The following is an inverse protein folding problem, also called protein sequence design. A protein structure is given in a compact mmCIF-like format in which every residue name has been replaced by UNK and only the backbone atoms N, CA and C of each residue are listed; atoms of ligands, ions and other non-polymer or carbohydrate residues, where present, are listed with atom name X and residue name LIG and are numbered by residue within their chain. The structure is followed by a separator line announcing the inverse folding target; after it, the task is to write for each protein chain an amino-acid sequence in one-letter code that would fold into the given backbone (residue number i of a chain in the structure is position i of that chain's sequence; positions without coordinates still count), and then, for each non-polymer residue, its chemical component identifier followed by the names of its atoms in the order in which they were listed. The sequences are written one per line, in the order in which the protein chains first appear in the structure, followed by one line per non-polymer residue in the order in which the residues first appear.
data_IF_355482116858
#
_entry.id   IF_355482116858
#
_cell.length_a   1.000
_cell.length_b   1.000
_cell.length_c   1.000
_cell.angle_alpha   90.00
_cell.angle_beta   90.00
_cell.angle_gamma   90.00
#
_symmetry.space_group_name_H-M   'P 1'
#
loop_
_entity.id
_entity.type
_entity.pdbx_description
1 polymer ?
#
# COMPACT_ATOMS: atom_id res chain seq x y z
N UNK A 1 -16.14 -16.88 -15.11
CA UNK A 1 -14.54 -17.19 -15.22
C UNK A 1 -14.25 -18.59 -14.91
N UNK A 2 -14.54 -19.41 -13.81
CA UNK A 2 -14.04 -20.64 -13.59
C UNK A 2 -14.41 -21.64 -14.55
N UNK A 3 -16.27 -21.44 -14.28
CA UNK A 3 -16.55 -22.82 -15.55
C UNK A 3 -16.19 -22.24 -16.55
N UNK A 4 -16.16 -21.21 -17.50
CA UNK A 4 -15.58 -21.08 -18.59
C UNK A 4 -14.14 -21.43 -19.19
N UNK A 5 -13.48 -21.43 -18.47
CA UNK A 5 -11.74 -22.13 -18.50
C UNK A 5 -12.03 -23.49 -18.30
N UNK A 6 -12.94 -24.28 -17.84
CA UNK A 6 -12.90 -25.70 -17.69
C UNK A 6 -13.53 -26.62 -18.85
N UNK A 7 -14.80 -25.69 -19.39
CA UNK A 7 -14.94 -26.12 -20.78
C UNK A 7 -14.28 -25.65 -21.82
N UNK A 8 -13.69 -24.99 -21.61
CA UNK A 8 -12.51 -24.13 -23.05
C UNK A 8 -11.36 -24.30 -23.28
N UNK A 9 -10.66 -25.11 -21.65
CA UNK A 9 -8.91 -25.29 -21.26
C UNK A 9 -9.21 -26.91 -21.58
N UNK A 10 -9.98 -27.27 -20.91
CA UNK A 10 -10.30 -28.48 -20.60
C UNK A 10 -11.05 -29.86 -20.88
N UNK A 11 -12.07 -29.43 -21.59
CA UNK A 11 -13.22 -29.89 -22.16
C UNK A 11 -13.96 -30.76 -21.04
N UNK A 12 -14.10 -30.10 -19.85
CA UNK A 12 -14.98 -30.96 -18.76
C UNK A 12 -16.62 -30.43 -19.14
N UNK A 13 -17.70 -31.12 -19.33
CA UNK A 13 -18.84 -31.08 -19.22
C UNK A 13 -19.86 -31.33 -18.22
N UNK A 14 -19.69 -29.86 -17.45
CA UNK A 14 -20.66 -29.81 -16.24
C UNK A 14 -21.27 -28.47 -16.31
N UNK A 15 -22.17 -28.58 -15.41
CA UNK A 15 -23.13 -26.64 -15.34
C UNK A 15 -22.52 -26.30 -15.08
N UNK A 16 -22.33 -25.07 -14.96
CA UNK A 16 -22.20 -23.28 -14.57
C UNK A 16 -22.83 -23.90 -13.01
N UNK A 17 -24.09 -24.44 -12.55
CA UNK A 17 -24.16 -24.37 -11.17
C UNK A 17 -23.16 -25.32 -10.48
N UNK A 18 -22.84 -26.29 -10.72
CA UNK A 18 -22.34 -27.50 -10.55
C UNK A 18 -20.83 -26.85 -9.82
N UNK A 19 -20.02 -26.34 -10.76
CA UNK A 19 -18.83 -25.63 -10.47
C UNK A 19 -18.76 -24.11 -9.26
N UNK A 20 -20.26 -23.22 -9.47
CA UNK A 20 -20.08 -22.30 -8.66
C UNK A 20 -20.44 -23.16 -7.23
N UNK A 21 -21.15 -24.07 -7.49
CA UNK A 21 -21.70 -24.63 -5.86
C UNK A 21 -20.84 -25.26 -5.18
N UNK A 22 -19.39 -25.86 -6.09
CA UNK A 22 -18.19 -26.30 -5.81
C UNK A 22 -17.50 -25.72 -5.20
N UNK A 23 -17.08 -24.03 -5.90
CA UNK A 23 -16.52 -23.19 -5.44
C UNK A 23 -16.63 -22.50 -4.47
N UNK A 24 -17.94 -22.29 -4.44
CA UNK A 24 -18.37 -22.03 -2.88
C UNK A 24 -18.29 -22.95 -1.26
N UNK A 25 -18.34 -24.05 -1.71
CA UNK A 25 -18.00 -25.58 -0.58
C UNK A 25 -16.25 -25.08 -0.38
N UNK A 26 -15.62 -25.23 -1.61
CA UNK A 26 -14.16 -25.30 -1.28
C UNK A 26 -13.55 -23.53 -0.82
N UNK A 27 -14.10 -22.88 -0.95
CA UNK A 27 -14.19 -20.89 0.10
C UNK A 27 -14.67 -21.64 1.35
N UNK A 28 -15.41 -22.39 1.81
CA UNK A 28 -15.61 -21.99 3.12
C UNK A 28 -14.28 -23.07 3.95
N UNK A 29 -14.05 -24.09 3.42
CA UNK A 29 -13.05 -25.11 3.60
C UNK A 29 -11.32 -24.17 3.65
N UNK A 30 -11.49 -23.41 2.45
CA UNK A 30 -9.92 -22.68 2.01
C UNK A 30 -10.08 -21.81 3.12
N UNK A 31 -11.23 -20.73 2.99
CA UNK A 31 -10.98 -19.35 3.74
C UNK A 31 -10.45 -19.73 4.91
N UNK A 32 -10.29 -20.04 5.71
CA UNK A 32 -9.60 -20.58 7.53
C UNK A 32 -7.95 -20.74 7.25
N UNK A 33 -7.61 -21.49 5.86
CA UNK A 33 -6.53 -21.88 5.73
C UNK A 33 -5.91 -20.47 4.94
N UNK A 34 -6.40 -19.91 4.38
CA UNK A 34 -5.83 -18.68 3.45
C UNK A 34 -5.50 -17.13 4.58
N UNK A 35 -5.97 -17.62 5.84
CA UNK A 35 -6.23 -16.31 6.97
C UNK A 35 -5.01 -16.29 7.34
N UNK A 36 -3.71 -16.82 7.10
CA UNK A 36 -2.74 -16.62 7.65
C UNK A 36 -1.36 -17.13 6.60
N UNK A 37 -1.53 -16.52 5.33
CA UNK A 37 -0.22 -16.42 4.27
C UNK A 37 0.48 -14.72 4.88
N UNK A 38 1.49 -15.48 5.72
CA UNK A 38 2.62 -14.23 5.46
C UNK A 38 3.67 -14.06 4.72
N UNK A 39 3.92 -13.50 3.72
CA UNK A 39 4.87 -13.27 2.93
C UNK A 39 6.28 -12.34 3.54
N UNK A 40 7.18 -13.19 3.53
CA UNK A 40 8.56 -12.16 4.51
C UNK A 40 8.50 -11.39 2.78
N UNK A 41 8.62 -10.27 3.13
CA UNK A 41 8.88 -9.39 2.24
C UNK A 41 10.50 -8.58 2.57
N UNK A 42 11.52 -8.73 1.80
CA UNK A 42 13.09 -8.57 1.92
C UNK A 42 13.04 -7.27 0.87
N UNK A 43 13.46 -6.21 1.66
CA UNK A 43 14.32 -4.97 0.87
C UNK A 43 15.60 -5.24 1.43
N UNK A 44 16.34 -4.01 0.38
CA UNK A 44 17.57 -3.57 0.30
C UNK A 44 17.55 -2.03 1.26
N UNK A 45 18.81 -1.71 2.00
CA UNK A 45 18.88 -0.62 2.26
C UNK A 45 18.35 0.53 1.39
N UNK A 46 17.50 1.47 1.99
CA UNK A 46 17.03 2.54 1.31
C UNK A 46 15.70 2.25 -0.07
N UNK A 47 15.73 0.65 -0.11
CA UNK A 47 14.81 0.64 -1.17
C UNK A 47 13.29 0.85 -1.34
N UNK A 48 12.69 0.82 0.38
CA UNK A 48 11.41 0.96 0.41
C UNK A 48 11.39 1.82 1.90
N UNK A 49 10.36 2.36 2.09
CA UNK A 49 9.98 3.14 3.13
C UNK A 49 8.10 3.41 3.19
N UNK A 50 7.60 2.66 4.58
CA UNK A 50 5.98 2.74 4.46
C UNK A 50 5.86 3.80 5.08
N UNK A 51 4.46 4.83 4.55
CA UNK A 51 4.40 6.41 5.30
C UNK A 51 2.65 5.97 5.13
N UNK A 52 2.84 6.37 7.03
CA UNK A 52 0.84 6.05 7.75
C UNK A 52 0.95 7.70 8.46
N UNK A 53 -0.72 7.86 8.73
CA UNK A 53 -0.43 9.01 9.52
C UNK A 53 -1.42 8.31 10.67
N UNK A 54 -0.66 8.08 11.58
CA UNK A 54 -1.53 8.35 13.21
C UNK A 54 -2.22 9.07 14.01
N UNK A 55 -3.21 9.07 15.33
CA UNK A 55 -4.03 10.07 15.64
C UNK A 55 -3.50 9.62 17.15
N UNK A 56 -3.21 11.17 17.86
CA UNK A 56 -2.64 11.38 19.46
C UNK A 56 -4.17 12.52 19.87
N UNK A 57 -3.93 12.08 21.21
CA UNK A 57 -4.38 13.04 22.03
C UNK A 57 -3.24 13.76 22.69
N UNK A 58 -2.83 15.20 23.13
CA UNK A 58 -1.91 15.35 23.57
C UNK A 58 -2.45 16.62 24.36
N UNK A 59 -1.73 17.15 25.41
CA UNK A 59 -2.16 18.98 26.45
C UNK A 59 -1.15 19.54 25.62
N UNK A 60 -2.13 20.80 25.22
CA UNK A 60 -1.30 21.87 24.30
C UNK A 60 -1.87 22.68 25.04
N UNK A 61 -0.94 23.95 26.12
CA UNK A 61 -1.13 24.56 27.01
C UNK A 61 -2.64 24.77 28.12
N UNK A 62 -2.62 23.07 28.40
CA UNK A 62 -3.77 22.81 29.38
C UNK A 62 -5.01 22.30 28.60
N UNK A 63 -4.80 22.15 26.99
CA UNK A 63 -6.35 22.04 26.04
C UNK A 63 -5.60 20.37 25.15
N UNK A 64 -6.31 19.75 25.69
CA UNK A 64 -6.47 18.54 25.23
C UNK A 64 -7.04 18.49 23.71
N UNK A 65 -5.83 18.42 22.76
CA UNK A 65 -5.55 18.62 21.59
C UNK A 65 -5.49 17.60 20.57
N UNK A 66 -6.31 17.00 19.38
CA UNK A 66 -5.86 16.38 18.59
C UNK A 66 -4.84 16.46 17.94
N UNK A 67 -3.73 15.80 17.36
CA UNK A 67 -2.80 15.87 16.46
C UNK A 67 -2.98 15.04 15.95
N UNK A 68 -2.13 14.83 14.69
CA UNK A 68 -2.17 13.60 13.55
C UNK A 68 -0.16 13.67 13.57
N UNK A 69 0.14 12.52 13.59
CA UNK A 69 1.54 11.56 13.57
C UNK A 69 1.88 11.35 12.29
N UNK A 70 2.85 11.95 11.73
CA UNK A 70 3.44 11.23 10.30
C UNK A 70 4.31 10.22 10.73
N UNK A 71 4.38 9.83 10.03
CA UNK A 71 4.76 8.15 10.53
C UNK A 71 5.86 7.67 9.63
N UNK A 72 6.32 7.29 9.16
CA UNK A 72 7.70 6.99 8.04
C UNK A 72 8.41 5.74 8.48
N UNK A 73 8.28 4.69 8.01
CA UNK A 73 9.61 3.63 8.33
C UNK A 73 10.25 3.24 7.29
N UNK A 74 11.64 2.84 7.26
CA UNK A 74 12.27 2.36 6.49
C UNK A 74 11.92 0.49 6.27
N UNK A 75 11.66 0.21 4.95
CA UNK A 75 11.51 -1.77 4.80
C UNK A 75 12.92 -2.48 5.49
N UNK A 76 13.86 -2.07 4.93
CA UNK A 76 15.21 -3.12 5.50
C UNK A 76 15.72 -3.10 7.41
N UNK A 77 15.30 -1.57 7.75
CA UNK A 77 16.07 -1.31 8.83
C UNK A 77 15.04 -1.19 9.79
N UNK A 78 13.60 -0.78 9.47
CA UNK A 78 12.23 -0.89 10.26
C UNK A 78 12.57 0.39 11.02
N UNK A 79 13.92 1.38 10.91
CA UNK A 79 13.91 2.68 11.30
C UNK A 79 12.99 3.63 11.26
N UNK A 80 11.94 3.84 12.28
CA UNK A 80 10.87 4.90 12.76
C UNK A 80 11.40 6.38 12.76
N UNK A 81 10.39 7.32 11.80
CA UNK A 81 10.48 8.44 12.12
C UNK A 81 8.90 8.77 12.49
N UNK A 82 9.14 9.51 13.53
CA UNK A 82 7.69 10.04 14.00
C UNK A 82 7.47 11.81 13.63
N UNK A 83 6.76 12.48 13.30
CA UNK A 83 6.51 14.04 13.66
C UNK A 83 4.82 14.29 13.49
N UNK A 84 4.49 14.99 14.71
CA UNK A 84 3.38 15.63 14.83
C UNK A 84 2.98 16.73 14.14
N UNK A 85 1.57 16.82 13.81
CA UNK A 85 1.18 17.89 12.76
C UNK A 85 -0.06 18.44 13.56
N UNK A 86 -0.70 19.68 13.56
CA UNK A 86 -2.11 19.87 13.87
C UNK A 86 -3.19 19.33 13.05
N UNK A 87 -3.27 18.87 11.98
CA UNK A 87 -3.45 18.78 10.52
C UNK A 87 -2.99 17.63 9.52
N UNK A 88 -3.70 16.83 8.68
CA UNK A 88 -3.10 16.28 7.51
C UNK A 88 -3.13 16.87 6.37
N UNK A 89 -2.67 18.03 6.67
CA UNK A 89 -3.25 18.74 5.05
C UNK A 89 -1.66 18.39 4.28
N UNK A 90 -1.49 18.54 3.04
CA UNK A 90 -0.44 18.88 1.76
C UNK A 90 0.57 19.46 2.96
N UNK A 91 0.82 20.67 2.94
CA UNK A 91 1.65 21.06 3.95
C UNK A 91 2.68 20.65 5.05
N UNK A 92 1.65 20.01 5.52
CA UNK A 92 2.28 19.05 7.25
C UNK A 92 2.29 17.66 6.23
N UNK A 93 1.71 16.96 4.99
CA UNK A 93 2.55 15.68 4.77
C UNK A 93 3.64 16.37 3.49
N UNK A 94 4.18 17.01 2.78
CA UNK A 94 5.29 17.43 2.52
C UNK A 94 6.12 17.36 3.40
N UNK A 95 5.95 18.34 4.44
CA UNK A 95 7.16 18.78 5.36
C UNK A 95 7.50 17.36 6.38
N UNK A 96 6.32 16.65 6.65
CA UNK A 96 7.01 14.82 7.31
C UNK A 96 7.82 14.30 6.22
N UNK A 97 7.96 14.49 4.97
CA UNK A 97 8.67 13.92 3.82
C UNK A 97 9.91 14.59 4.11
N UNK A 98 9.82 16.03 3.54
CA UNK A 98 11.46 16.45 3.94
C UNK A 98 12.07 16.53 4.76
N UNK A 99 11.53 16.14 6.29
CA UNK A 99 11.74 15.85 7.82
C UNK A 99 12.32 14.61 7.83
N UNK A 100 11.84 13.66 7.65
CA UNK A 100 11.98 12.43 7.60
C UNK A 100 13.07 11.65 6.76
N UNK A 101 13.28 12.53 5.35
CA UNK A 101 14.40 12.08 4.51
C UNK A 101 15.52 12.79 5.16
N UNK A 102 15.54 13.63 5.38
CA UNK A 102 16.45 14.16 6.49
C UNK A 102 17.24 14.25 7.80
N UNK A 103 16.11 13.30 8.24
CA UNK A 103 16.93 12.44 9.54
C UNK A 103 17.49 11.14 9.23
N UNK A 104 16.65 10.62 7.77
CA UNK A 104 17.29 9.39 7.47
C UNK A 104 18.85 9.70 6.76
N UNK A 105 19.64 10.81 6.31
CA UNK A 105 20.42 11.57 5.92
C UNK A 105 20.22 10.65 4.03
N UNK A 106 19.13 10.60 3.72
CA UNK A 106 19.21 10.23 2.10
C UNK A 106 17.25 10.21 2.22
N UNK A 107 17.04 9.48 0.95
CA UNK A 107 16.14 9.57 0.07
C UNK A 107 15.43 8.03 0.16
N UNK A 108 14.21 7.44 0.00
CA UNK A 108 14.19 5.92 0.22
C UNK A 108 13.46 5.83 -1.84
N UNK A 109 13.80 5.18 -2.29
CA UNK A 109 13.69 4.48 -3.62
C UNK A 109 12.04 4.69 -4.04
N UNK A 110 11.36 3.95 -3.03
CA UNK A 110 9.91 3.76 -3.05
C UNK A 110 9.36 3.99 -1.67
N UNK A 111 8.14 4.68 -1.73
CA UNK A 111 7.24 5.28 -0.86
C UNK A 111 5.71 4.29 -0.85
N UNK A 112 5.26 3.90 0.15
CA UNK A 112 4.34 2.85 -0.03
C UNK A 112 3.21 3.71 0.91
N UNK A 113 2.05 3.69 1.06
CA UNK A 113 0.98 4.67 1.60
C UNK A 113 0.06 3.59 1.89
N UNK A 114 -0.24 3.29 3.03
CA UNK A 114 -1.34 2.61 3.47
C UNK A 114 -2.87 3.89 3.27
N UNK A 115 -3.81 3.37 2.40
CA UNK A 115 -4.30 4.51 2.26
C UNK A 115 -4.53 5.67 2.37
N UNK A 116 -4.19 6.10 1.64
CA UNK A 116 -4.39 7.97 1.44
C UNK A 116 -5.75 8.47 0.70
N UNK A 117 -6.58 8.72 1.43
CA UNK A 117 -7.59 8.80 1.17
C UNK A 117 -7.92 10.45 -0.12
N UNK A 118 -8.10 9.89 -1.27
CA UNK A 118 -8.40 10.00 -2.78
C UNK A 118 -7.37 11.54 -3.21
N UNK A 119 -7.76 12.25 -2.31
CA UNK A 119 -6.81 13.58 -3.11
C UNK A 119 -5.53 14.44 -2.50
N UNK A 120 -4.76 12.78 -1.84
CA UNK A 120 -3.31 13.47 -1.41
C UNK A 120 -2.43 13.18 -2.25
N UNK A 121 -2.88 11.75 -3.25
CA UNK A 121 -1.73 11.10 -4.30
C UNK A 121 -1.93 12.41 -5.66
N UNK A 122 -3.38 12.32 -5.70
CA UNK A 122 -3.90 13.10 -7.11
C UNK A 122 -2.98 14.42 -7.30
N UNK A 123 -2.54 14.87 -6.32
CA UNK A 123 -2.32 16.48 -6.06
C UNK A 123 -1.00 16.57 -6.44
N UNK A 124 -0.26 15.54 -5.85
CA UNK A 124 1.44 14.96 -6.27
C UNK A 124 1.50 14.28 -7.27
N UNK A 125 0.79 13.81 -8.10
CA UNK A 125 1.06 13.58 -9.24
C UNK A 125 -0.01 13.83 -10.46
N UNK A 126 0.19 14.93 -10.84
CA UNK A 126 -0.73 15.67 -11.61
C UNK A 126 -1.17 14.68 -13.21
N UNK A 127 -2.12 14.46 -13.43
CA UNK A 127 -2.80 13.17 -14.57
C UNK A 127 -1.89 12.93 -16.01
N UNK A 128 -0.51 13.98 -16.04
CA UNK A 128 -0.08 13.72 -17.17
C UNK A 128 1.53 13.39 -16.92
N UNK A 129 1.81 13.00 -15.74
CA UNK A 129 3.39 12.53 -15.59
C UNK A 129 3.35 10.71 -15.68
N UNK A 130 2.08 10.21 -15.92
CA UNK A 130 1.96 8.82 -16.47
C UNK A 130 1.19 8.67 -17.38
N UNK A 131 0.71 9.73 -17.94
CA UNK A 131 -0.23 9.65 -19.37
C UNK A 131 0.80 10.06 -20.33
N UNK A 132 1.87 10.24 -21.17
CA UNK A 132 2.28 10.56 -22.10
C UNK A 132 3.51 8.94 -22.52
N UNK A 133 3.23 8.75 -23.91
CA UNK A 133 3.24 7.29 -24.30
C UNK A 133 3.69 6.36 -24.15
N UNK A 134 2.83 5.00 -24.43
CA UNK A 134 3.13 3.88 -24.96
C UNK A 134 4.25 3.70 -25.79
N UNK A 135 5.82 3.04 -24.97
CA UNK A 135 6.42 2.42 -25.89
C UNK A 135 7.36 1.59 -24.66
N UNK A 136 7.30 -0.16 -25.05
CA UNK A 136 8.09 -0.80 -24.52
C UNK A 136 7.96 -0.69 -22.79
N UNK A 137 7.56 -2.12 -23.01
CA UNK A 137 7.31 -2.69 -21.78
C UNK A 137 8.75 -3.96 -21.58
N UNK A 138 9.17 -3.10 -20.00
CA UNK A 138 10.28 -3.76 -20.10
C UNK A 138 10.32 -4.77 -19.10
N UNK A 139 9.75 -5.85 -19.32
CA UNK A 139 10.19 -7.02 -18.44
C UNK A 139 10.69 -7.91 -19.93
N UNK A 140 12.04 -8.31 -20.30
CA UNK A 140 12.10 -9.52 -20.80
C UNK A 140 13.61 -8.78 -20.69
N UNK A 141 14.46 -9.94 -19.91
CA UNK A 141 15.85 -10.33 -20.13
C UNK A 141 16.85 -10.26 -19.63
N UNK A 142 17.29 -10.50 -18.28
CA UNK A 142 18.77 -11.12 -18.29
C UNK A 142 19.35 -11.40 -16.52
#
# INVERSE_FOLDING_TARGET
RIWERLRDEYGVDVTESTVRRLVAQRREVIAPLVRQVYLMLAFGPGDLAQVDWGEAQVWIDGVLTKVYLFCMRLGYSTAPFVMAFPNMRMECFLEGHARSMEYFGGVPRHLVYDYVPRHIIVVLCPVSLCGGARTGCWYDAA
#
